data_IF_006040603650
#
_entry.id   IF_006040603650
#
_cell.length_a   1.000
_cell.length_b   1.000
_cell.length_c   1.000
_cell.angle_alpha   90.00
_cell.angle_beta   90.00
_cell.angle_gamma   90.00
#
_symmetry.space_group_name_H-M   'P 1'
#
loop_
_entity.id
_entity.type
_entity.pdbx_description
1 polymer ?
#
# COMPACT_ATOMS: atom_id res chain seq x y z
N UNK A 1 -13.28 -30.18 -20.70
CA UNK A 1 -12.69 -28.36 -21.42
C UNK A 1 -13.42 -27.35 -21.13
N UNK A 2 -12.99 -26.92 -19.67
CA UNK A 2 -13.78 -25.55 -19.04
C UNK A 2 -14.13 -24.62 -20.21
N UNK A 3 -15.25 -24.41 -20.78
CA UNK A 3 -15.43 -23.24 -21.45
C UNK A 3 -14.70 -21.61 -20.62
N UNK A 4 -13.46 -21.04 -21.09
CA UNK A 4 -12.54 -19.99 -20.86
C UNK A 4 -14.16 -18.93 -20.65
N UNK A 5 -14.76 -18.50 -19.94
CA UNK A 5 -15.29 -16.99 -20.29
C UNK A 5 -14.42 -15.93 -21.13
N UNK A 6 -14.90 -16.41 -22.72
CA UNK A 6 -14.49 -15.15 -23.20
C UNK A 6 -14.81 -13.94 -22.95
N UNK A 7 -14.24 -12.98 -21.57
CA UNK A 7 -14.34 -11.81 -21.49
C UNK A 7 -14.02 -11.10 -22.83
N UNK A 8 -15.67 -10.41 -23.36
CA UNK A 8 -15.43 -9.41 -24.06
C UNK A 8 -13.98 -8.39 -23.72
N UNK A 9 -13.92 -8.03 -25.69
CA UNK A 9 -12.53 -6.73 -25.61
C UNK A 9 -12.84 -5.24 -25.38
N UNK A 10 -14.44 -5.17 -25.09
CA UNK A 10 -14.88 -3.97 -24.37
C UNK A 10 -14.94 -4.05 -23.01
N UNK A 11 -15.08 -5.38 -22.11
CA UNK A 11 -15.31 -5.10 -20.61
C UNK A 11 -13.91 -4.94 -20.16
N UNK A 12 -12.94 -5.44 -21.06
CA UNK A 12 -11.12 -5.17 -20.74
C UNK A 12 -10.95 -4.11 -21.31
N UNK A 13 -11.34 -3.04 -22.35
CA UNK A 13 -11.41 -1.07 -22.49
C UNK A 13 -11.88 -0.94 -21.27
N UNK A 14 -13.45 -1.16 -20.88
CA UNK A 14 -14.07 0.00 -19.75
C UNK A 14 -13.05 -0.06 -18.43
N UNK A 15 -12.55 -1.60 -18.06
CA UNK A 15 -12.43 -2.01 -16.63
C UNK A 15 -10.50 -1.20 -16.48
N UNK A 16 -9.68 -1.07 -17.56
CA UNK A 16 -8.90 -0.64 -17.81
C UNK A 16 -8.70 1.09 -18.25
N UNK A 17 -9.72 1.36 -18.83
CA UNK A 17 -9.67 2.81 -18.87
C UNK A 17 -10.13 3.62 -17.86
N UNK A 18 -11.27 3.05 -16.71
CA UNK A 18 -11.87 3.13 -15.20
C UNK A 18 -10.43 2.70 -14.63
N UNK A 19 -9.90 1.87 -14.37
CA UNK A 19 -8.41 1.87 -13.31
C UNK A 19 -7.68 3.31 -14.04
N UNK A 20 -7.38 3.74 -15.61
CA UNK A 20 -6.35 4.50 -15.73
C UNK A 20 -6.60 6.02 -15.05
N UNK A 21 -8.44 6.23 -15.18
CA UNK A 21 -8.78 7.33 -14.91
C UNK A 21 -8.75 7.69 -13.22
N UNK A 22 -9.06 6.64 -12.34
CA UNK A 22 -8.87 6.64 -10.85
C UNK A 22 -7.50 6.34 -11.17
N UNK A 23 -6.48 6.09 -11.32
CA UNK A 23 -4.99 5.82 -11.13
C UNK A 23 -4.77 7.45 -11.38
N UNK A 24 -4.62 8.33 -12.28
CA UNK A 24 -4.56 9.63 -13.17
C UNK A 24 -5.00 10.43 -11.92
N UNK A 25 -6.34 10.34 -11.97
CA UNK A 25 -7.27 11.48 -10.56
C UNK A 25 -6.40 11.52 -9.35
N UNK A 26 -6.02 10.09 -8.91
CA UNK A 26 -5.49 9.99 -8.02
C UNK A 26 -4.35 10.73 -7.61
N UNK A 27 -3.08 10.42 -8.47
CA UNK A 27 -1.73 11.34 -8.74
C UNK A 27 -1.68 12.45 -8.82
N UNK A 28 -3.11 13.24 -9.49
CA UNK A 28 -3.27 14.25 -9.86
C UNK A 28 -3.71 15.14 -9.04
N UNK A 29 -4.34 14.51 -7.55
CA UNK A 29 -4.73 15.07 -6.34
C UNK A 29 -3.75 14.83 -5.42
N UNK A 30 -2.48 14.04 -5.25
CA UNK A 30 -1.81 13.76 -4.46
C UNK A 30 -0.77 14.60 -4.88
N UNK A 31 -0.52 15.08 -6.03
CA UNK A 31 0.50 16.00 -6.24
C UNK A 31 -0.32 17.00 -6.23
N UNK A 32 -1.50 17.61 -6.21
CA UNK A 32 -1.94 18.98 -5.91
C UNK A 32 -2.22 19.38 -4.18
N UNK A 33 -2.17 18.29 -3.44
CA UNK A 33 -2.28 18.06 -2.07
C UNK A 33 -0.95 17.50 -1.46
N UNK A 34 0.30 17.76 -2.10
CA UNK A 34 1.64 17.06 -1.65
C UNK A 34 2.23 18.40 -0.27
N UNK A 35 1.72 19.44 -0.26
CA UNK A 35 1.89 20.35 0.77
C UNK A 35 1.08 20.50 2.42
N UNK A 36 0.31 19.34 2.30
CA UNK A 36 -0.55 19.50 3.27
C UNK A 36 -0.34 18.25 4.23
N UNK A 37 -0.38 18.16 5.56
CA UNK A 37 0.24 17.22 5.75
C UNK A 37 -1.19 16.16 6.01
N UNK A 38 -1.41 14.75 5.64
CA UNK A 38 -1.95 13.77 6.28
C UNK A 38 -2.75 13.81 7.43
N UNK A 39 -3.69 14.09 7.93
CA UNK A 39 -4.56 13.69 9.09
C UNK A 39 -4.89 12.17 9.15
N UNK A 40 -4.53 11.82 10.24
CA UNK A 40 -4.97 9.93 10.54
C UNK A 40 -6.06 9.46 10.11
N UNK A 41 -7.58 10.97 9.94
CA UNK A 41 -8.56 10.98 9.85
C UNK A 41 -9.19 10.21 8.36
N UNK A 42 -8.01 11.60 7.68
CA UNK A 42 -7.78 11.90 6.11
C UNK A 42 -7.55 10.27 5.55
N UNK A 43 -6.22 9.87 5.87
CA UNK A 43 -5.83 8.23 5.74
C UNK A 43 -6.75 7.30 6.31
N UNK A 44 -7.76 7.28 6.70
CA UNK A 44 -8.44 6.00 7.59
C UNK A 44 -9.66 6.55 6.66
N UNK A 45 -10.48 7.93 6.09
CA UNK A 45 -11.81 7.70 5.21
C UNK A 45 -10.51 7.09 3.58
N UNK A 46 -9.85 7.73 3.26
CA UNK A 46 -9.05 7.61 1.97
C UNK A 46 -9.47 5.66 2.00
N UNK A 47 -8.69 5.22 2.67
CA UNK A 47 -8.34 3.42 3.42
C UNK A 47 -9.84 2.93 2.79
N UNK A 48 -10.49 3.28 3.71
CA UNK A 48 -12.00 3.09 3.90
C UNK A 48 -12.80 2.89 2.45
N UNK A 49 -12.79 4.25 2.08
CA UNK A 49 -13.20 4.37 0.36
C UNK A 49 -12.65 3.45 -0.45
N UNK A 50 -11.51 3.53 -0.66
CA UNK A 50 -10.23 2.47 -1.84
C UNK A 50 -11.16 1.21 -1.41
N UNK A 51 -11.03 0.60 -0.26
CA UNK A 51 -11.58 -0.40 0.05
C UNK A 51 -12.82 -1.04 -0.40
N UNK A 52 -13.93 -0.03 -0.13
CA UNK A 52 -15.13 0.09 -0.10
C UNK A 52 -15.41 0.01 -1.98
N UNK A 53 -14.83 0.46 -2.92
CA UNK A 53 -14.69 1.05 -4.29
C UNK A 53 -14.42 -0.83 -4.37
N UNK A 54 -13.36 -1.29 -4.02
CA UNK A 54 -12.90 -2.66 -4.54
C UNK A 54 -14.08 -3.88 -4.51
N UNK A 55 -14.19 -3.40 -2.96
CA UNK A 55 -15.87 -4.32 -2.78
C UNK A 55 -17.13 -4.47 -3.82
N UNK A 56 -17.21 -2.94 -3.83
CA UNK A 56 -18.29 -2.36 -4.67
C UNK A 56 -18.48 -2.94 -6.20
N UNK A 57 -17.27 -3.33 -6.58
CA UNK A 57 -16.60 -3.62 -7.65
C UNK A 57 -16.99 -4.88 -8.19
N UNK A 58 -16.28 -5.66 -7.28
CA UNK A 58 -16.01 -6.74 -6.75
C UNK A 58 -17.50 -7.72 -7.45
N UNK A 59 -18.10 -6.71 -6.23
CA UNK A 59 -19.64 -7.35 -6.65
C UNK A 59 -20.48 -6.84 -7.90
N UNK A 60 -20.11 -5.97 -8.21
CA UNK A 60 -20.41 -5.14 -9.75
C UNK A 60 -19.90 -6.23 -10.37
N UNK A 61 -19.21 -7.18 -10.47
CA UNK A 61 -18.25 -7.77 -11.54
C UNK A 61 -19.45 -9.01 -11.68
N UNK A 62 -19.94 -9.90 -10.66
CA UNK A 62 -21.17 -11.13 -10.66
C UNK A 62 -22.16 -10.71 -12.29
N UNK A 63 -22.27 -9.51 -12.67
CA UNK A 63 -23.27 -9.40 -13.48
C UNK A 63 -22.12 -9.86 -15.03
N UNK A 64 -21.19 -9.81 -14.82
CA UNK A 64 -20.26 -9.94 -16.21
C UNK A 64 -19.65 -11.62 -16.37
N UNK A 65 -19.16 -11.84 -15.28
CA UNK A 65 -18.22 -13.26 -14.67
C UNK A 65 -19.16 -14.17 -14.08
N UNK A 66 -18.51 -15.42 -13.88
CA UNK A 66 -19.15 -16.39 -12.78
C UNK A 66 -18.82 -16.02 -11.79
N UNK A 67 -19.02 -16.95 -10.72
CA UNK A 67 -18.90 -16.91 -9.77
C UNK A 67 -17.56 -17.20 -8.87
N UNK A 68 -16.94 -18.41 -10.00
CA UNK A 68 -15.12 -18.81 -9.95
C UNK A 68 -14.62 -17.38 -9.73
N UNK A 69 -14.91 -17.13 -11.12
CA UNK A 69 -14.00 -15.67 -11.45
C UNK A 69 -14.13 -14.46 -10.77
N UNK A 70 -15.10 -14.37 -10.01
CA UNK A 70 -15.46 -13.61 -8.93
C UNK A 70 -15.13 -13.77 -7.70
N UNK A 71 -14.57 -15.27 -7.44
CA UNK A 71 -13.77 -15.20 -6.42
C UNK A 71 -12.33 -14.92 -6.27
N UNK A 72 -12.31 -15.38 -7.52
CA UNK A 72 -10.66 -14.88 -8.31
C UNK A 72 -9.96 -13.89 -7.91
N UNK A 73 -11.36 -12.64 -8.56
CA UNK A 73 -10.61 -11.54 -8.53
C UNK A 73 -10.89 -10.87 -7.21
N UNK A 74 -11.62 -11.80 -5.90
CA UNK A 74 -11.50 -11.18 -5.11
C UNK A 74 -9.84 -11.80 -3.87
N UNK A 75 -9.61 -13.03 -4.18
CA UNK A 75 -8.36 -13.79 -3.89
C UNK A 75 -7.26 -12.86 -4.24
N UNK A 76 -7.32 -12.73 -5.49
CA UNK A 76 -6.10 -11.63 -6.18
C UNK A 76 -5.93 -10.06 -5.54
N UNK A 77 -7.02 -9.82 -5.36
CA UNK A 77 -7.23 -8.04 -4.73
C UNK A 77 -6.61 -8.49 -3.43
N UNK A 78 -7.31 -9.28 -2.70
CA UNK A 78 -6.86 -9.53 -1.41
C UNK A 78 -5.56 -9.81 -1.45
N UNK A 79 -5.10 -10.22 -1.43
CA UNK A 79 -3.61 -10.98 -1.39
C UNK A 79 -2.64 -9.84 -2.17
N UNK A 80 -3.00 -8.87 -3.57
CA UNK A 80 -2.25 -7.96 -3.76
C UNK A 80 -2.27 -6.68 -2.85
N UNK A 81 -3.17 -6.82 -2.16
CA UNK A 81 -3.86 -5.49 -0.91
C UNK A 81 -3.00 -6.14 0.03
N UNK A 82 -2.84 -6.71 0.41
CA UNK A 82 -1.90 -7.39 1.82
C UNK A 82 -0.43 -7.07 1.28
N UNK A 83 0.13 -7.68 0.08
CA UNK A 83 1.64 -7.23 -0.39
C UNK A 83 1.47 -6.17 -0.15
N UNK A 84 0.80 -5.03 -0.46
CA UNK A 84 0.85 -3.69 -0.86
C UNK A 84 1.23 -3.09 1.13
N UNK A 85 0.95 -3.62 1.97
CA UNK A 85 0.92 -2.97 3.36
C UNK A 85 2.83 -3.20 3.75
N UNK A 86 2.89 -4.55 3.22
CA UNK A 86 4.53 -4.80 3.47
C UNK A 86 5.66 -4.01 2.76
N UNK A 87 5.30 -3.37 1.44
CA UNK A 87 5.44 -2.57 0.95
C UNK A 87 5.89 -1.41 1.72
N UNK A 88 4.59 -0.89 2.28
CA UNK A 88 4.66 0.59 2.74
C UNK A 88 5.16 0.39 4.22
N UNK A 89 5.40 -0.39 5.20
CA UNK A 89 6.11 -0.65 6.12
C UNK A 89 7.57 -0.31 5.84
N UNK A 90 8.26 -1.15 4.52
CA UNK A 90 9.58 -0.86 4.15
C UNK A 90 9.84 0.53 3.97
N UNK A 91 9.03 1.26 3.16
CA UNK A 91 9.08 3.23 2.34
C UNK A 91 9.19 3.98 4.62
N UNK A 92 8.16 3.25 4.93
CA UNK A 92 8.25 4.18 6.58
C UNK A 92 9.54 3.84 6.54
N UNK A 93 9.99 2.26 7.36
CA UNK A 93 11.61 2.14 7.81
C UNK A 93 12.39 2.97 7.70
N UNK A 94 12.81 2.69 5.68
CA UNK A 94 13.74 3.90 5.00
C UNK A 94 13.27 5.24 5.52
N UNK A 95 11.97 5.65 5.47
CA UNK A 95 12.06 6.93 5.40
C UNK A 95 12.26 7.78 6.74
N UNK A 96 12.23 7.01 7.74
CA UNK A 96 12.80 7.67 9.13
C UNK A 96 14.23 7.29 9.64
N UNK A 97 14.82 6.40 8.92
CA UNK A 97 16.30 6.14 9.04
C UNK A 97 17.07 7.36 8.43
N UNK A 98 16.41 7.51 7.49
CA UNK A 98 17.02 8.63 6.95
C UNK A 98 16.77 9.57 7.21
N UNK A 99 16.02 9.67 8.50
CA UNK A 99 15.63 11.26 8.73
C UNK A 99 14.92 12.32 7.83
N UNK A 100 14.20 11.52 6.88
CA UNK A 100 13.86 13.00 5.92
C UNK A 100 12.67 13.56 6.49
N UNK A 101 12.59 14.97 6.04
CA UNK A 101 11.54 16.19 6.47
C UNK A 101 10.59 15.63 6.00
N UNK A 102 9.25 15.49 6.76
CA UNK A 102 8.01 14.95 6.59
C UNK A 102 7.48 15.73 5.56
N UNK A 103 7.93 16.94 5.04
CA UNK A 103 7.58 17.47 3.59
C UNK A 103 7.92 16.88 2.46
N UNK A 104 9.27 16.20 2.61
CA UNK A 104 9.68 15.19 1.11
C UNK A 104 9.35 13.74 1.62
N UNK A 105 9.01 13.22 2.18
CA UNK A 105 8.15 11.95 2.65
C UNK A 105 7.03 11.83 1.72
N UNK A 106 6.37 12.64 1.78
CA UNK A 106 5.32 12.29 0.81
C UNK A 106 6.01 12.22 -0.48
N UNK A 107 6.55 12.85 -1.07
CA UNK A 107 7.38 12.77 -2.28
C UNK A 107 7.74 11.22 -2.31
N UNK A 108 8.96 11.33 -1.63
CA UNK A 108 9.47 9.94 -1.74
C UNK A 108 8.62 8.76 -1.71
N UNK A 109 7.48 8.79 -1.03
CA UNK A 109 6.63 7.58 -0.68
C UNK A 109 6.14 7.30 -1.80
N UNK A 110 5.47 8.50 -2.77
CA UNK A 110 5.08 8.73 -4.45
C UNK A 110 6.25 7.97 -5.65
N UNK A 111 7.46 8.42 -5.42
CA UNK A 111 8.12 7.66 -6.17
C UNK A 111 8.47 6.12 -5.85
N UNK A 112 8.75 5.56 -5.08
CA UNK A 112 8.83 4.71 -4.19
C UNK A 112 7.62 3.62 -4.62
N UNK A 113 6.56 3.78 -4.34
CA UNK A 113 4.98 3.29 -5.07
C UNK A 113 5.13 3.32 -6.93
N UNK A 114 5.44 4.17 -7.17
CA UNK A 114 6.37 4.33 -9.07
C UNK A 114 6.42 2.92 -9.07
N UNK A 115 7.80 2.74 -8.46
CA UNK A 115 9.12 1.91 -8.05
C UNK A 115 8.79 0.70 -8.12
N UNK A 116 7.99 0.62 -7.43
CA UNK A 116 7.34 -0.56 -6.80
C UNK A 116 6.62 -1.25 -7.65
N UNK A 117 5.28 -0.15 -8.33
CA UNK A 117 4.74 -0.68 -9.63
C UNK A 117 4.94 -1.41 -10.66
N UNK A 118 6.47 -0.37 -11.22
CA UNK A 118 7.14 -1.32 -12.01
C UNK A 118 7.70 -2.21 -11.95
N UNK A 119 8.35 -2.52 -10.97
CA UNK A 119 9.39 -3.51 -10.51
C UNK A 119 7.75 -4.88 -10.31
N UNK A 120 7.26 -4.77 -10.11
CA UNK A 120 6.16 -6.10 -9.69
C UNK A 120 5.06 -5.75 -11.15
N UNK A 121 5.08 -5.52 -12.39
CA UNK A 121 4.68 -5.49 -13.54
C UNK A 121 5.59 -6.39 -14.14
N UNK A 122 7.19 -5.72 -14.27
CA UNK A 122 8.47 -6.57 -14.85
C UNK A 122 8.47 -8.17 -13.92
N UNK A 123 8.07 -7.95 -12.55
CA UNK A 123 8.28 -9.45 -11.79
C UNK A 123 7.21 -10.44 -12.28
N UNK A 124 5.50 -10.06 -12.36
CA UNK A 124 4.35 -10.60 -12.96
C UNK A 124 4.88 -11.36 -14.50
N UNK A 125 5.45 -10.21 -15.06
CA UNK A 125 5.51 -10.69 -16.34
C UNK A 125 6.83 -11.71 -17.03
N UNK A 126 7.80 -11.68 -15.79
CA UNK A 126 8.87 -12.96 -15.99
C UNK A 126 8.49 -14.21 -15.15
N UNK A 127 7.33 -13.61 -14.46
CA UNK A 127 7.26 -14.49 -13.37
C UNK A 127 6.69 -15.97 -13.47
N UNK A 128 6.20 -16.37 -14.47
CA UNK A 128 6.07 -18.14 -15.21
C UNK A 128 6.90 -19.23 -14.81
N UNK A 129 8.08 -18.86 -14.23
CA UNK A 129 9.31 -19.51 -14.13
C UNK A 129 10.04 -18.93 -12.64
N UNK A 130 10.26 -17.66 -11.83
CA UNK A 130 10.63 -17.29 -11.21
C UNK A 130 10.31 -17.25 -9.71
N UNK A 131 8.49 -17.35 -9.56
CA UNK A 131 8.01 -18.01 -7.90
C UNK A 131 8.19 -18.72 -7.45
N UNK A 132 8.37 -20.17 -8.11
CA UNK A 132 8.40 -21.08 -7.30
C UNK A 132 9.92 -21.25 -6.55
N UNK A 133 10.71 -20.76 -6.98
CA UNK A 133 12.12 -20.46 -6.56
C UNK A 133 12.43 -19.84 -5.79
N UNK A 134 11.83 -18.56 -5.18
CA UNK A 134 11.86 -17.36 -4.77
C UNK A 134 11.22 -17.26 -2.95
N UNK A 135 10.08 -18.17 -2.80
CA UNK A 135 9.34 -18.42 -1.90
C UNK A 135 9.91 -18.40 -1.02
N UNK A 136 10.73 -18.85 -0.41
CA UNK A 136 12.01 -19.11 1.07
C UNK A 136 12.32 -17.23 1.44
N UNK A 137 12.69 -16.81 0.20
CA UNK A 137 12.97 -15.14 0.42
C UNK A 137 11.81 -14.49 0.96
N UNK A 138 10.49 -14.89 0.90
CA UNK A 138 9.43 -14.18 1.60
C UNK A 138 9.49 -14.73 3.15
N UNK A 139 10.14 -15.85 3.64
CA UNK A 139 9.80 -15.73 5.17
C UNK A 139 11.15 -15.09 5.68
N UNK A 140 12.45 -15.18 4.90
CA UNK A 140 13.22 -13.97 5.33
C UNK A 140 12.92 -12.41 5.57
N UNK A 141 12.39 -12.02 4.49
CA UNK A 141 11.63 -10.80 4.13
C UNK A 141 10.48 -10.40 5.50
N UNK A 142 9.87 -11.33 5.67
CA UNK A 142 8.68 -11.44 6.66
C UNK A 142 9.13 -11.65 8.38
N UNK A 143 10.40 -12.43 8.58
CA UNK A 143 11.21 -12.41 9.76
C UNK A 143 11.50 -10.98 10.02
N UNK A 144 12.53 -10.20 9.04
CA UNK A 144 13.11 -8.98 8.69
C UNK A 144 11.84 -8.13 9.09
N UNK A 145 10.68 -7.90 8.74
CA UNK A 145 9.65 -6.77 9.04
C UNK A 145 9.27 -7.12 10.49
N UNK A 146 8.88 -8.11 10.47
CA UNK A 146 9.03 -8.10 12.32
C UNK A 146 9.68 -7.81 13.40
N UNK A 147 11.09 -8.03 13.44
CA UNK A 147 12.18 -7.53 14.17
C UNK A 147 12.24 -6.33 13.72
N UNK A 148 11.92 -5.54 12.51
CA UNK A 148 11.91 -3.95 12.37
C UNK A 148 10.83 -3.34 12.82
N UNK A 149 9.62 -3.99 12.69
CA UNK A 149 8.40 -2.84 13.30
C UNK A 149 8.64 -2.92 14.70
N UNK A 150 8.98 -4.16 16.12
CA UNK A 150 9.76 -4.54 16.88
C UNK A 150 10.71 -3.28 17.45
N UNK A 151 11.78 -2.99 16.55
CA UNK A 151 12.57 -2.27 16.92
C UNK A 151 12.31 -0.46 16.97
N UNK A 152 11.23 -0.64 15.78
CA UNK A 152 10.95 0.91 15.58
C UNK A 152 9.69 1.15 16.50
N UNK A 153 8.95 0.17 16.96
CA UNK A 153 8.13 0.46 17.97
C UNK A 153 8.76 0.73 19.49
N UNK A 154 9.61 0.22 19.89
CA UNK A 154 10.66 0.13 21.12
C UNK A 154 11.40 1.66 20.45
N UNK A 155 11.96 1.90 19.48
CA UNK A 155 12.87 3.24 19.53
C UNK A 155 11.86 4.85 19.63
N UNK A 156 10.37 4.79 19.23
CA UNK A 156 9.48 5.65 19.46
C UNK A 156 9.01 5.54 20.77
N UNK A 157 8.67 4.18 21.52
CA UNK A 157 8.21 4.62 22.82
C UNK A 157 9.42 4.89 23.62
N UNK A 158 10.76 4.62 23.04
CA UNK A 158 11.62 5.33 24.43
C UNK A 158 11.44 6.91 24.06
N UNK A 159 11.99 7.55 22.74
CA UNK A 159 11.45 9.38 22.28
C UNK A 159 10.34 9.88 23.14
N UNK A 160 9.03 9.19 23.10
CA UNK A 160 8.17 9.35 23.82
C UNK A 160 8.38 9.74 24.77
N UNK A 161 9.41 8.75 25.73
CA UNK A 161 9.49 8.68 27.62
C UNK A 161 10.55 10.08 27.90
N UNK A 162 11.43 10.34 27.16
CA UNK A 162 12.79 11.22 27.07
C UNK A 162 11.43 12.42 26.79
N UNK A 163 10.76 12.97 25.80
CA UNK A 163 9.49 14.34 25.52
C UNK A 163 8.86 14.37 26.54
N UNK A 164 7.94 13.35 27.08
CA UNK A 164 7.26 13.72 28.45
C UNK A 164 8.00 13.78 29.75
N UNK A 165 9.22 13.57 29.90
CA UNK A 165 9.97 13.59 31.15
C UNK A 165 10.80 15.11 30.66
N UNK A 166 11.04 15.39 29.62
CA UNK A 166 11.77 16.99 29.37
C UNK A 166 10.42 17.98 29.38
N UNK A 167 9.12 17.54 29.31
CA UNK A 167 7.89 18.58 29.70
C UNK A 167 7.69 18.75 31.04
N UNK A 168 7.91 17.65 31.99
CA UNK A 168 7.68 17.50 33.13
C UNK A 168 9.03 18.90 33.86
N UNK A 169 10.13 18.08 33.54
CA UNK A 169 11.21 19.09 34.08
C UNK A 169 10.93 20.57 33.39
N UNK A 170 10.84 21.01 32.40
CA UNK A 170 10.11 22.08 31.95
C UNK A 170 9.36 23.17 32.71
N UNK A 171 8.04 22.26 32.96
CA UNK A 171 7.04 22.68 33.60
C UNK A 171 7.24 22.95 35.45
N UNK A 172 8.26 22.06 35.89
CA UNK A 172 8.72 22.33 36.82
C UNK A 172 9.75 23.80 37.34
N UNK A 173 9.88 23.70 36.17
CA UNK A 173 11.70 24.63 36.67
C UNK A 173 10.69 26.13 35.92
N UNK A 174 9.57 26.01 35.83
CA UNK A 174 9.00 27.24 35.63
C UNK A 174 7.73 27.95 36.57
N UNK A 175 7.55 27.17 37.24
CA UNK A 175 6.76 27.25 38.50
C UNK A 175 7.39 27.87 39.93
#
# INVERSE_FOLDING_TARGET
MTQVATISTTNWVITITALLVIIGLDFAWAVARRKKDTSMREATAWSLFYVSLAVAFGLFLSQWLSAREQQEFFAGWLTEYSLSFDNLFVFVLILTRLKIDKQKQQLALLIGILIALVLRIIAISLGKAAIEQFEWVFFIFGAFLIYTAVSLFMESTHEEEEEKEDSKIIKFLRA
#
